data_IF_906382563279
#
_entry.id   IF_906382563279
#
_cell.length_a   1.000
_cell.length_b   1.000
_cell.length_c   1.000
_cell.angle_alpha   90.00
_cell.angle_beta   90.00
_cell.angle_gamma   90.00
#
_symmetry.space_group_name_H-M   'P 1'
#
loop_
_entity.id
_entity.type
_entity.pdbx_description
1 polymer ?
#
# COMPACT_ATOMS: atom_id res chain seq x y z
N UNK A 1 -26.41 36.27 -42.63
CA UNK A 1 -25.04 36.45 -41.37
C UNK A 1 -24.31 35.40 -41.65
N UNK A 2 -23.20 35.65 -42.42
CA UNK A 2 -21.93 34.53 -42.70
C UNK A 2 -21.68 33.99 -41.18
N UNK A 3 -21.86 32.98 -40.94
CA UNK A 3 -20.53 32.52 -39.32
C UNK A 3 -19.37 32.82 -40.23
N UNK A 4 -18.31 32.99 -40.33
CA UNK A 4 -17.02 33.17 -40.08
C UNK A 4 -16.53 31.93 -39.42
N UNK A 5 -15.99 31.11 -40.06
CA UNK A 5 -15.41 29.83 -39.55
C UNK A 5 -14.07 30.34 -39.28
N UNK A 6 -13.72 30.21 -38.09
CA UNK A 6 -12.19 30.86 -37.45
C UNK A 6 -11.27 29.08 -38.09
N UNK A 7 -10.36 29.68 -38.40
CA UNK A 7 -9.49 28.32 -39.41
C UNK A 7 -8.86 27.44 -38.45
N UNK A 8 -9.03 26.25 -38.65
CA UNK A 8 -8.98 24.81 -38.20
C UNK A 8 -7.33 25.22 -37.39
N UNK A 9 -6.85 25.65 -38.11
CA UNK A 9 -5.18 25.68 -37.28
C UNK A 9 -5.07 26.63 -35.77
N UNK A 10 -5.89 27.71 -36.24
CA UNK A 10 -6.41 29.19 -35.19
C UNK A 10 -7.50 28.60 -34.06
N UNK A 11 -7.66 27.17 -34.43
CA UNK A 11 -9.59 26.68 -33.31
C UNK A 11 -8.48 25.42 -32.54
N UNK A 12 -7.12 24.73 -33.28
CA UNK A 12 -6.15 24.09 -32.66
C UNK A 12 -5.40 24.51 -31.51
N UNK A 13 -4.84 25.82 -32.30
CA UNK A 13 -3.70 26.49 -31.31
C UNK A 13 -4.72 27.06 -29.55
N UNK A 14 -5.84 27.54 -29.78
CA UNK A 14 -6.47 28.10 -28.81
C UNK A 14 -6.91 26.43 -27.87
N UNK A 15 -7.16 25.38 -28.48
CA UNK A 15 -7.36 24.27 -27.65
C UNK A 15 -6.13 24.17 -27.19
N UNK A 16 -4.78 23.92 -27.30
CA UNK A 16 -3.60 23.51 -27.00
C UNK A 16 -3.54 25.12 -26.04
N UNK A 17 -3.79 25.86 -25.90
CA UNK A 17 -3.50 26.92 -25.26
C UNK A 17 -4.70 26.89 -23.73
N UNK A 18 -5.45 26.67 -23.81
CA UNK A 18 -7.15 25.84 -23.05
C UNK A 18 -5.92 24.64 -22.20
N UNK A 19 -5.42 23.80 -22.72
CA UNK A 19 -4.90 22.49 -22.12
C UNK A 19 -4.04 22.64 -21.58
N UNK A 20 -2.97 23.54 -22.04
CA UNK A 20 -1.77 23.83 -21.27
C UNK A 20 -2.09 24.84 -19.86
N UNK A 21 -3.16 25.99 -20.10
CA UNK A 21 -3.91 26.77 -18.78
C UNK A 21 -4.25 25.62 -17.97
N UNK A 22 -4.98 24.63 -18.36
CA UNK A 22 -5.25 23.96 -17.37
C UNK A 22 -4.61 23.11 -16.61
N UNK A 23 -3.27 22.57 -17.04
CA UNK A 23 -2.68 21.77 -17.03
C UNK A 23 -1.82 22.33 -15.55
N UNK A 24 -1.46 24.02 -15.86
CA UNK A 24 -0.64 24.91 -14.76
C UNK A 24 -1.68 24.68 -13.75
N UNK A 25 -3.06 24.97 -14.05
CA UNK A 25 -4.27 25.36 -12.44
C UNK A 25 -3.85 24.04 -12.06
N UNK A 26 -3.93 23.01 -12.78
CA UNK A 26 -3.72 21.30 -11.99
C UNK A 26 -2.22 21.41 -11.05
N UNK A 27 -1.02 21.76 -11.26
CA UNK A 27 0.21 21.84 -10.67
C UNK A 27 0.20 22.84 -9.87
N UNK A 28 -0.88 24.05 -9.87
CA UNK A 28 -1.03 25.12 -8.69
C UNK A 28 -1.13 24.38 -7.66
N UNK A 29 -2.63 23.75 -7.51
CA UNK A 29 -3.76 23.06 -6.89
C UNK A 29 -2.51 21.92 -5.89
N UNK A 30 -1.79 21.03 -6.97
CA UNK A 30 -1.18 20.06 -6.50
C UNK A 30 0.08 20.68 -5.45
N UNK A 31 0.59 21.93 -5.90
CA UNK A 31 1.75 22.63 -4.76
C UNK A 31 0.83 23.18 -3.68
N UNK A 32 -0.29 23.35 -3.65
CA UNK A 32 -1.07 24.19 -2.83
C UNK A 32 -0.99 23.15 -1.86
N UNK A 33 -1.93 21.84 -2.11
CA UNK A 33 -1.99 20.86 -1.19
C UNK A 33 -0.51 20.59 -0.48
N UNK A 34 0.44 19.97 -1.66
CA UNK A 34 2.39 19.77 -0.93
C UNK A 34 2.37 20.84 0.38
N UNK A 35 2.46 22.20 -0.11
CA UNK A 35 2.77 23.23 1.39
C UNK A 35 1.53 22.89 2.39
N UNK A 36 0.29 22.99 2.28
CA UNK A 36 -0.45 22.41 3.18
C UNK A 36 0.10 20.75 3.97
N UNK A 37 0.43 20.29 2.95
CA UNK A 37 0.69 19.23 4.22
C UNK A 37 2.10 19.20 4.45
N UNK A 38 2.87 19.97 4.13
CA UNK A 38 4.58 20.12 4.83
C UNK A 38 4.50 20.91 6.39
N UNK A 39 3.05 22.23 5.89
CA UNK A 39 3.14 22.65 7.32
C UNK A 39 2.53 21.48 8.24
N UNK A 40 1.50 21.01 8.50
CA UNK A 40 0.88 19.97 9.45
C UNK A 40 2.28 19.18 9.96
N UNK A 41 3.40 18.82 8.77
CA UNK A 41 4.09 17.94 8.91
C UNK A 41 5.46 18.82 10.00
N UNK A 42 5.44 19.86 9.74
CA UNK A 42 6.34 20.93 11.02
C UNK A 42 6.10 21.23 12.02
N UNK A 43 4.31 21.44 11.86
CA UNK A 43 3.42 21.27 13.68
C UNK A 43 3.84 19.89 13.93
N UNK A 44 3.80 18.82 13.74
CA UNK A 44 3.77 17.67 14.28
C UNK A 44 5.30 17.50 15.04
N UNK A 45 5.81 17.78 13.77
CA UNK A 45 7.24 17.71 14.67
C UNK A 45 7.29 18.85 15.27
N UNK A 46 7.13 19.80 15.91
CA UNK A 46 7.41 21.03 16.47
C UNK A 46 6.75 20.34 17.83
N UNK A 47 5.52 19.76 17.90
CA UNK A 47 4.69 19.49 19.37
C UNK A 47 5.68 17.76 19.69
N UNK A 48 5.71 16.99 19.21
CA UNK A 48 7.05 16.12 19.13
C UNK A 48 8.12 16.20 20.14
N UNK A 49 9.00 17.62 19.57
CA UNK A 49 10.24 18.10 19.60
C UNK A 49 9.74 18.69 21.33
N UNK A 50 8.49 19.44 21.41
CA UNK A 50 8.46 20.28 22.04
C UNK A 50 7.86 19.10 23.75
N UNK A 51 7.22 17.63 23.31
CA UNK A 51 7.28 16.65 24.04
C UNK A 51 8.57 16.02 24.62
N UNK A 52 9.34 15.48 23.60
CA UNK A 52 10.90 15.41 24.33
C UNK A 52 11.40 16.21 25.15
N UNK A 53 11.92 17.67 24.93
CA UNK A 53 12.78 18.64 26.02
C UNK A 53 11.97 18.00 27.33
N UNK A 54 10.18 18.09 27.16
CA UNK A 54 9.70 18.26 28.30
C UNK A 54 9.69 16.71 29.14
N UNK A 55 10.18 15.40 28.24
CA UNK A 55 10.10 14.65 29.21
C UNK A 55 11.50 14.19 29.50
N UNK A 56 12.60 15.22 29.01
CA UNK A 56 13.74 14.91 29.37
C UNK A 56 14.23 15.50 30.70
N UNK A 57 13.63 17.01 30.55
CA UNK A 57 13.34 17.83 31.64
C UNK A 57 12.56 17.22 32.87
N UNK A 58 11.79 16.34 32.55
CA UNK A 58 11.27 15.58 33.77
C UNK A 58 12.07 14.27 34.77
N UNK A 59 12.67 13.61 33.27
CA UNK A 59 13.64 12.37 33.45
C UNK A 59 14.48 13.15 34.56
N UNK A 60 15.28 14.53 34.36
CA UNK A 60 16.43 15.16 34.65
C UNK A 60 16.41 15.15 36.57
N UNK A 61 15.14 15.81 36.64
CA UNK A 61 14.38 16.01 37.85
C UNK A 61 14.30 14.78 38.74
N UNK A 62 14.17 13.19 38.03
CA UNK A 62 13.82 12.07 38.91
C UNK A 62 15.45 11.71 39.41
N UNK A 63 15.65 11.52 40.46
CA UNK A 63 16.72 10.71 40.91
C UNK A 63 17.08 9.92 40.70
N UNK A 64 16.76 9.07 39.24
CA UNK A 64 17.10 7.65 39.06
C UNK A 64 18.23 7.53 38.03
N UNK A 65 19.38 6.93 38.96
CA UNK A 65 20.61 7.09 38.50
C UNK A 65 21.07 6.06 37.53
N UNK A 66 20.13 4.97 37.06
CA UNK A 66 20.17 3.97 36.06
C UNK A 66 19.09 4.10 34.67
N UNK A 67 18.89 5.26 34.63
CA UNK A 67 18.09 5.83 33.81
C UNK A 67 19.08 6.92 32.77
N UNK A 68 20.11 6.30 32.85
CA UNK A 68 21.35 7.07 32.23
C UNK A 68 21.87 6.27 31.06
N UNK A 69 20.63 5.13 30.55
CA UNK A 69 20.95 4.56 29.22
C UNK A 69 20.69 5.18 28.65
N UNK A 70 21.46 5.80 27.27
CA UNK A 70 21.03 6.57 26.00
C UNK A 70 19.74 5.76 25.87
N UNK A 71 18.94 7.01 25.50
CA UNK A 71 17.31 7.02 24.96
C UNK A 71 17.61 6.46 23.37
N UNK A 72 18.15 5.09 23.06
CA UNK A 72 17.85 4.76 21.76
C UNK A 72 16.67 5.09 21.14
N UNK A 73 16.92 5.72 20.13
CA UNK A 73 16.16 5.69 19.08
C UNK A 73 15.25 4.85 18.62
N UNK A 74 14.60 3.95 19.42
CA UNK A 74 13.90 2.93 18.95
C UNK A 74 12.53 3.44 17.48
N UNK A 75 13.59 3.19 16.31
CA UNK A 75 12.90 3.19 14.84
C UNK A 75 11.11 2.35 14.86
N UNK A 76 10.63 3.07 14.62
CA UNK A 76 9.31 2.71 14.11
C UNK A 76 9.68 1.27 13.35
N UNK A 77 9.43 0.26 13.12
CA UNK A 77 9.91 -1.01 12.20
C UNK A 77 9.35 -0.08 11.26
N UNK A 78 9.79 -0.49 9.79
CA UNK A 78 9.37 0.46 8.70
C UNK A 78 8.30 -0.83 8.13
N UNK A 79 6.53 -0.07 8.30
CA UNK A 79 5.78 -0.55 8.09
C UNK A 79 5.53 -0.36 5.87
N UNK A 80 6.22 -1.36 5.33
CA UNK A 80 6.37 -1.47 4.31
C UNK A 80 6.09 -0.13 3.40
N UNK A 81 6.95 0.34 3.56
CA UNK A 81 7.16 1.82 2.57
C UNK A 81 5.70 2.55 2.64
N UNK A 82 4.60 2.38 3.03
CA UNK A 82 3.28 3.07 2.80
C UNK A 82 2.14 2.39 3.25
N UNK A 83 0.95 2.81 3.80
CA UNK A 83 -0.09 2.29 3.71
C UNK A 83 -0.62 1.57 2.43
N UNK A 84 -0.89 0.02 2.60
CA UNK A 84 -1.58 -0.72 1.63
C UNK A 84 -0.29 -1.73 0.70
N UNK A 85 0.98 -0.83 0.71
CA UNK A 85 1.80 -1.70 -0.03
C UNK A 85 1.90 -3.30 -0.11
N UNK A 86 1.89 -3.86 1.31
CA UNK A 86 1.47 -5.25 1.12
C UNK A 86 0.84 -5.66 0.79
N UNK A 87 -0.44 -5.06 0.96
CA UNK A 87 -1.64 -5.79 0.05
C UNK A 87 -1.77 -5.73 -1.56
N UNK A 88 -1.02 -4.58 -2.22
CA UNK A 88 -0.79 -4.25 -3.61
C UNK A 88 0.49 -5.78 -4.23
N UNK A 89 1.25 -5.69 -3.05
CA UNK A 89 2.74 -7.14 -3.30
C UNK A 89 1.88 -8.14 -3.08
N UNK A 90 1.22 -8.54 -2.35
CA UNK A 90 0.20 -9.84 -2.47
C UNK A 90 -0.94 -10.05 -3.73
N UNK A 91 -1.58 -8.70 -3.76
CA UNK A 91 -2.36 -9.29 -5.42
C UNK A 91 -1.27 -9.33 -5.92
N UNK A 92 0.03 -8.51 -6.48
CA UNK A 92 1.03 -8.64 -7.92
C UNK A 92 1.89 -10.39 -7.50
N UNK A 93 2.06 -10.60 -6.21
CA UNK A 93 2.34 -12.10 -6.09
C UNK A 93 1.47 -13.66 -6.55
N UNK A 94 0.11 -12.75 -5.26
CA UNK A 94 -0.95 -14.03 -6.02
C UNK A 94 -1.11 -14.25 -7.77
N UNK A 95 -1.16 -13.04 -8.35
CA UNK A 95 -1.42 -12.72 -10.08
C UNK A 95 -0.40 -13.18 -10.62
N UNK A 96 1.13 -13.20 -10.59
CA UNK A 96 1.85 -14.03 -10.99
C UNK A 96 2.19 -15.50 -11.25
N UNK A 97 1.88 -15.95 -9.34
CA UNK A 97 1.76 -17.54 -9.06
C UNK A 97 0.75 -17.96 -10.19
N UNK A 98 -0.01 -17.40 -10.40
CA UNK A 98 -1.82 -18.26 -10.97
C UNK A 98 -1.10 -18.75 -12.15
N UNK A 99 -1.73 -19.78 -12.21
CA UNK A 99 -2.39 -20.81 -11.79
C UNK A 99 -2.49 -21.51 -10.49
N UNK A 100 -1.41 -21.52 -9.92
CA UNK A 100 -0.32 -21.94 -8.59
C UNK A 100 -1.28 -21.52 -7.48
N UNK A 101 -1.21 -21.83 -6.70
CA UNK A 101 -1.12 -21.68 -5.12
C UNK A 101 -0.45 -21.56 -3.95
N UNK A 102 0.19 -20.08 -3.64
CA UNK A 102 0.95 -20.58 -3.08
C UNK A 102 0.57 -20.84 -1.36
N UNK A 103 1.36 -21.32 -0.56
CA UNK A 103 1.13 -20.78 1.05
C UNK A 103 1.30 -19.90 1.31
N UNK A 104 0.61 -19.20 2.44
CA UNK A 104 1.12 -18.06 3.34
C UNK A 104 2.13 -17.87 3.82
N UNK A 105 3.46 -19.09 3.95
CA UNK A 105 4.18 -19.24 4.58
C UNK A 105 5.45 -19.23 3.30
N UNK A 106 5.22 -19.57 1.98
CA UNK A 106 5.81 -18.77 0.69
C UNK A 106 5.75 -17.47 0.82
N UNK A 107 4.47 -16.27 0.58
CA UNK A 107 4.75 -15.46 0.62
C UNK A 107 5.05 -14.65 1.75
N UNK A 108 5.10 -14.87 2.97
CA UNK A 108 5.90 -14.68 3.81
C UNK A 108 7.04 -14.60 3.39
N UNK A 109 7.91 -15.70 2.72
CA UNK A 109 9.55 -15.77 2.75
C UNK A 109 9.43 -15.11 2.08
N UNK A 110 8.78 -14.59 0.63
CA UNK A 110 9.05 -13.72 -0.71
C UNK A 110 8.86 -12.49 0.03
N UNK A 111 8.25 -11.71 0.75
CA UNK A 111 7.97 -10.32 1.44
C UNK A 111 8.79 -10.19 2.41
N UNK A 112 9.65 -10.86 2.91
CA UNK A 112 10.83 -10.53 4.04
C UNK A 112 12.01 -9.72 3.56
N UNK A 113 12.46 -10.74 2.34
CA UNK A 113 13.65 -9.70 1.50
C UNK A 113 12.96 -8.46 0.85
N UNK A 114 11.98 -8.83 -0.02
CA UNK A 114 11.00 -6.99 -0.62
C UNK A 114 11.13 -6.43 0.43
N UNK A 115 10.44 -6.51 1.64
CA UNK A 115 10.34 -4.92 2.11
C UNK A 115 11.59 -5.17 3.36
N UNK A 116 12.94 -5.68 3.43
CA UNK A 116 13.90 -5.43 4.61
C UNK A 116 12.96 -5.87 5.90
N UNK A 117 12.27 -6.63 5.76
CA UNK A 117 12.31 -7.09 7.20
C UNK A 117 12.78 -8.23 7.45
N UNK A 118 13.53 -8.14 9.55
CA UNK A 118 13.99 -8.96 9.85
C UNK A 118 13.35 -9.15 10.79
N UNK A 119 13.41 -10.85 12.09
CA UNK A 119 12.90 -11.28 12.68
C UNK A 119 13.68 -11.04 13.61
N UNK A 120 13.43 -11.10 14.84
CA UNK A 120 14.28 -11.45 16.20
C UNK A 120 14.14 -12.78 16.74
N UNK A 121 13.14 -13.10 16.37
CA UNK A 121 12.97 -14.78 17.09
C UNK A 121 11.67 -15.23 15.83
N UNK A 122 11.88 -17.03 15.88
CA UNK A 122 10.48 -17.36 15.37
C UNK A 122 9.40 -16.85 16.09
N UNK A 123 9.09 -16.47 17.18
CA UNK A 123 7.73 -16.37 17.57
C UNK A 123 7.26 -15.21 16.83
N UNK A 124 8.39 -14.02 16.56
CA UNK A 124 7.84 -12.59 16.26
C UNK A 124 7.76 -12.92 14.67
N UNK A 125 8.15 -14.17 14.43
CA UNK A 125 8.18 -14.45 12.74
C UNK A 125 6.40 -14.69 12.89
N UNK A 126 5.88 -15.85 13.35
CA UNK A 126 4.55 -16.64 13.50
C UNK A 126 3.62 -15.56 13.99
N UNK A 127 3.83 -14.28 15.27
CA UNK A 127 3.18 -13.25 15.61
C UNK A 127 2.73 -12.20 14.12
N UNK A 128 4.09 -11.94 13.35
CA UNK A 128 4.03 -11.28 11.92
C UNK A 128 3.08 -11.94 11.02
N UNK A 129 3.42 -13.53 10.62
CA UNK A 129 2.23 -13.97 9.65
C UNK A 129 1.08 -13.61 10.32
N UNK A 130 0.81 -13.98 11.03
CA UNK A 130 -0.85 -14.01 11.39
C UNK A 130 -1.44 -13.09 11.75
N UNK A 131 -0.99 -12.08 12.02
CA UNK A 131 -1.39 -10.10 12.31
C UNK A 131 -1.37 -9.24 11.49
N UNK A 132 -0.58 -9.74 10.12
CA UNK A 132 -0.36 -9.08 9.10
C UNK A 132 -0.37 -9.61 7.58
N UNK A 133 0.33 -10.56 7.15
CA UNK A 133 0.02 -11.67 5.64
C UNK A 133 -1.54 -12.22 6.14
N UNK A 134 -1.61 -12.96 7.02
CA UNK A 134 -2.60 -13.81 7.14
C UNK A 134 -4.06 -13.26 6.71
N UNK A 135 -3.97 -11.98 7.46
CA UNK A 135 -5.29 -10.80 7.54
C UNK A 135 -5.58 -10.45 6.24
N UNK A 136 -4.03 -10.15 5.72
CA UNK A 136 -4.33 -9.27 4.44
C UNK A 136 -4.92 -10.27 3.09
N UNK A 137 -4.62 -11.68 3.28
CA UNK A 137 -5.21 -12.25 2.39
C UNK A 137 -6.82 -12.64 2.51
N UNK A 138 -7.53 -12.90 4.05
CA UNK A 138 -7.97 -12.95 3.84
C UNK A 138 -9.08 -11.83 3.54
N UNK A 139 -8.84 -10.41 3.48
CA UNK A 139 -9.05 -9.19 3.36
C UNK A 139 -9.29 -9.32 1.45
N UNK A 140 -8.51 -9.96 1.19
CA UNK A 140 -8.50 -10.10 -0.79
C UNK A 140 -9.70 -11.20 -0.68
N UNK A 141 -10.10 -12.53 -0.10
CA UNK A 141 -10.44 -13.18 -0.52
C UNK A 141 -12.33 -12.54 -0.12
N UNK A 142 -12.64 -12.00 1.38
CA UNK A 142 -13.34 -11.18 1.05
C UNK A 142 -13.96 -10.66 0.42
N UNK A 143 -12.89 -9.84 -0.33
CA UNK A 143 -13.18 -8.79 -1.93
C UNK A 143 -13.51 -9.76 -3.00
N UNK A 144 -13.43 -10.83 -2.80
CA UNK A 144 -13.56 -11.92 -4.49
C UNK A 144 -12.15 -12.07 -5.09
N UNK A 145 -11.01 -11.22 -5.17
CA UNK A 145 -9.99 -10.74 -5.35
C UNK A 145 -8.77 -12.59 -5.43
N UNK A 146 -9.05 -12.68 -4.03
CA UNK A 146 -8.40 -14.46 -3.99
C UNK A 146 -9.29 -15.56 -3.38
N UNK A 147 -9.04 -16.77 -3.59
CA UNK A 147 -9.22 -17.66 -3.05
C UNK A 147 -8.41 -18.55 -2.18
N UNK A 148 -9.44 -19.29 -1.60
CA UNK A 148 -8.86 -19.79 -0.16
C UNK A 148 -9.06 -21.72 -0.50
N UNK A 149 -8.01 -22.46 -1.64
CA UNK A 149 -7.78 -23.66 -1.50
C UNK A 149 -7.05 -24.36 -0.42
N UNK A 150 -8.02 -25.43 0.29
CA UNK A 150 -7.68 -26.50 1.23
C UNK A 150 -7.13 -27.69 0.40
N UNK A 151 -5.87 -27.95 0.80
CA UNK A 151 -4.85 -29.07 -0.01
C UNK A 151 -4.87 -30.32 1.04
N UNK A 152 -5.30 -31.62 1.03
CA UNK A 152 -4.65 -32.57 1.73
C UNK A 152 -3.27 -32.88 1.59
N UNK A 153 -2.52 -32.79 1.84
CA UNK A 153 -0.76 -33.14 1.41
C UNK A 153 -0.75 -34.10 2.91
N UNK A 154 -1.30 -34.81 3.29
CA UNK A 154 -0.68 -35.73 4.63
C UNK A 154 -1.92 -35.16 5.76
N UNK A 155 -1.35 -33.56 6.09
CA UNK A 155 -2.34 -32.57 7.04
C UNK A 155 -3.03 -31.64 5.98
N UNK A 156 -4.25 -31.03 6.51
CA UNK A 156 -4.93 -30.03 5.77
C UNK A 156 -4.06 -29.10 5.78
N UNK A 157 -3.48 -28.18 4.60
CA UNK A 157 -2.74 -26.81 4.55
C UNK A 157 -3.59 -25.95 3.59
N UNK A 158 -3.53 -24.73 3.90
CA UNK A 158 -3.99 -23.66 3.32
C UNK A 158 -3.25 -23.51 2.17
N UNK A 159 -3.76 -22.99 1.04
CA UNK A 159 -3.09 -22.23 0.27
C UNK A 159 -3.97 -21.00 -0.14
N UNK A 160 -3.36 -20.53 -0.69
CA UNK A 160 -4.29 -18.94 -1.25
C UNK A 160 -3.84 -19.06 -2.88
N UNK A 161 -5.35 -18.91 -3.80
CA UNK A 161 -4.92 -18.50 -4.96
C UNK A 161 -5.83 -17.70 -5.50
N UNK A 162 -5.22 -16.65 -6.55
CA UNK A 162 -5.92 -15.61 -7.50
C UNK A 162 -7.14 -15.96 -8.14
N UNK A 163 -8.25 -14.77 -7.84
CA UNK A 163 -9.35 -15.42 -8.55
C UNK A 163 -9.31 -14.22 -9.65
N UNK A 164 -9.16 -14.95 -11.13
CA UNK A 164 -9.01 -14.06 -12.43
C UNK A 164 -10.68 -13.37 -12.62
N UNK A 165 -10.20 -11.66 -12.89
CA UNK A 165 -11.84 -11.18 -12.66
C UNK A 165 -11.78 -11.02 -14.23
N UNK A 166 -12.42 -12.19 -14.79
CA UNK A 166 -13.21 -11.73 -16.17
C UNK A 166 -13.79 -10.37 -16.41
N UNK A 167 -13.83 -9.70 -17.38
CA UNK A 167 -14.04 -8.81 -18.04
C UNK A 167 -15.67 -8.86 -18.23
N UNK A 168 -16.51 -8.35 -18.72
CA UNK A 168 -17.84 -8.18 -19.11
C UNK A 168 -18.01 -8.81 -20.51
N UNK A 169 -16.78 -8.88 -21.30
CA UNK A 169 -16.69 -9.32 -22.70
C UNK A 169 -16.10 -10.95 -22.55
N UNK A 170 -15.40 -11.00 -21.80
CA UNK A 170 -14.95 -12.69 -21.17
C UNK A 170 -15.70 -12.98 -20.49
N UNK A 171 -16.94 -13.00 -19.77
CA UNK A 171 -17.82 -13.38 -19.51
C UNK A 171 -19.48 -13.87 -20.04
N UNK A 172 -19.32 -12.72 -21.43
CA UNK A 172 -20.20 -12.84 -22.17
C UNK A 172 -20.18 -14.38 -23.22
N UNK A 173 -18.43 -14.29 -23.98
CA UNK A 173 -18.19 -15.21 -24.26
C UNK A 173 -17.98 -16.89 -23.72
N UNK A 174 -18.01 -16.40 -22.34
CA UNK A 174 -18.16 -17.94 -21.84
C UNK A 174 -19.49 -18.73 -21.51
N UNK A 175 -20.34 -17.55 -21.31
CA UNK A 175 -21.82 -17.90 -21.92
C UNK A 175 -22.29 -18.43 -22.81
N UNK A 176 -21.72 -18.17 -24.19
CA UNK A 176 -22.62 -18.39 -25.13
C UNK A 176 -21.54 -19.99 -25.39
N UNK A 177 -20.45 -19.64 -24.70
CA UNK A 177 -19.77 -21.58 -24.81
C UNK A 177 -20.26 -22.75 -23.93
N UNK A 178 -20.77 -22.11 -22.71
CA UNK A 178 -21.81 -23.07 -21.97
C UNK A 178 -23.50 -23.61 -22.37
N UNK A 179 -23.84 -22.53 -23.57
CA UNK A 179 -24.77 -23.01 -24.13
C UNK A 179 -24.91 -23.45 -25.30
N UNK A 180 -23.87 -24.29 -26.04
CA UNK A 180 -23.36 -24.68 -27.12
C UNK A 180 -23.50 -26.13 -26.87
#
# INVERSE_FOLDING_TARGET
>A
MSRQQTPPDIKWLLNELAAARGELDRIASDLEKAHAHLRRLEEARGRHLALCVSLEKALSLSSVVWLRTDTFVVKAHKKYGGRGNLRQWLKAALTEAYPHAPTGLELLQRAVPEFGIEFTSPGARAAYYRNTVHRQLYHLAEQGLAERVAVQEGAIRVRWRWVPQLTLAELKAKHLEDLS
#
